data_IF_106971483156
#
_entry.id   IF_106971483156
#
_cell.length_a   1.000
_cell.length_b   1.000
_cell.length_c   1.000
_cell.angle_alpha   90.00
_cell.angle_beta   90.00
_cell.angle_gamma   90.00
#
_symmetry.space_group_name_H-M   'P 1'
#
loop_
_entity.id
_entity.type
_entity.pdbx_description
1 polymer ?
#
# COMPACT_ATOMS: atom_id res chain seq x y z
N UNK A 1 8.03 6.44 -13.61
CA UNK A 1 7.58 6.19 -12.30
C UNK A 1 7.96 7.05 -11.60
N UNK A 2 9.18 7.90 -11.64
CA UNK A 2 9.20 9.03 -10.44
C UNK A 2 8.58 10.08 -10.14
N UNK A 3 7.93 10.16 -11.81
CA UNK A 3 6.57 11.24 -11.48
C UNK A 3 5.45 10.95 -11.03
N UNK A 4 4.87 9.70 -11.24
CA UNK A 4 3.84 9.36 -10.56
C UNK A 4 3.85 8.96 -9.51
N UNK A 5 5.15 8.45 -8.91
CA UNK A 5 5.31 8.47 -7.48
C UNK A 5 5.25 9.95 -6.49
N UNK A 6 5.95 11.14 -7.41
CA UNK A 6 5.97 12.37 -6.51
C UNK A 6 4.42 12.49 -6.83
N UNK A 7 3.66 12.53 -7.62
CA UNK A 7 2.11 13.20 -8.12
C UNK A 7 1.47 11.96 -6.37
N UNK A 8 1.76 10.90 -6.02
CA UNK A 8 1.19 10.01 -5.63
C UNK A 8 1.47 10.41 -3.76
N UNK A 9 2.26 11.57 -3.42
CA UNK A 9 2.20 12.48 -2.48
C UNK A 9 1.28 12.94 -1.38
N UNK A 10 0.04 13.74 -3.14
CA UNK A 10 -1.01 14.32 -2.71
C UNK A 10 -1.96 12.98 -2.09
N UNK A 11 -2.44 13.61 -0.80
CA UNK A 11 -3.35 13.09 0.51
C UNK A 11 -4.12 12.28 -0.42
N UNK A 12 -4.83 10.76 0.10
CA UNK A 12 -5.98 10.56 -0.73
C UNK A 12 -5.77 9.69 -2.32
N UNK A 13 -4.74 10.41 -2.90
CA UNK A 13 -4.13 9.58 -4.23
C UNK A 13 -3.22 7.60 -3.58
N UNK A 14 -3.26 6.89 -3.83
CA UNK A 14 -2.73 5.45 -3.83
C UNK A 14 -1.51 5.16 -4.78
N UNK A 15 -0.52 5.43 -4.11
CA UNK A 15 1.30 4.99 -4.29
C UNK A 15 1.02 4.13 -5.24
N UNK A 16 0.56 3.07 -4.60
CA UNK A 16 0.55 1.94 -5.51
C UNK A 16 -0.24 2.05 -6.39
N UNK A 17 -1.39 2.46 -6.67
CA UNK A 17 -2.49 2.19 -7.51
C UNK A 17 -1.88 3.13 -8.70
N UNK A 18 -1.38 4.00 -8.55
CA UNK A 18 -0.61 4.90 -9.77
C UNK A 18 0.31 4.85 -9.97
N UNK A 19 1.50 3.51 -9.39
CA UNK A 19 2.69 3.07 -10.23
C UNK A 19 2.57 2.02 -10.48
N UNK A 20 1.22 1.46 -10.14
CA UNK A 20 1.13 -0.28 -11.03
C UNK A 20 -0.08 0.57 -12.01
N UNK A 21 -0.58 1.90 -12.55
CA UNK A 21 -1.41 2.06 -13.15
C UNK A 21 -0.52 2.75 -14.68
N UNK A 22 0.55 2.98 -13.88
CA UNK A 22 1.49 3.72 -14.80
C UNK A 22 2.41 2.84 -15.48
N UNK A 23 2.70 1.42 -14.55
CA UNK A 23 3.36 0.38 -15.05
C UNK A 23 2.48 -0.29 -16.49
N UNK A 24 1.24 -0.41 -16.01
CA UNK A 24 0.44 -1.00 -17.04
C UNK A 24 0.42 -0.67 -18.32
N UNK A 25 -0.01 0.91 -18.13
CA UNK A 25 -0.16 1.79 -19.05
C UNK A 25 1.33 2.06 -20.42
N UNK A 26 2.60 1.65 -19.28
CA UNK A 26 4.04 1.57 -20.56
C UNK A 26 3.89 -0.04 -20.71
N UNK A 27 2.87 -1.15 -20.75
CA UNK A 27 3.02 -2.55 -21.31
C UNK A 27 2.89 -3.29 -20.55
N UNK A 28 3.54 -3.05 -18.99
CA UNK A 28 4.31 -4.31 -17.96
C UNK A 28 2.73 -4.84 -17.62
N UNK A 29 3.27 -6.22 -17.86
CA UNK A 29 1.98 -7.34 -16.99
C UNK A 29 1.44 -6.41 -15.29
N UNK A 30 -0.01 -6.90 -15.48
CA UNK A 30 -0.28 -6.05 -13.77
C UNK A 30 0.68 -6.68 -12.82
N UNK A 31 1.23 -7.83 -12.75
CA UNK A 31 1.63 -9.00 -11.60
C UNK A 31 2.77 -8.34 -11.82
N UNK A 32 3.55 -7.96 -13.12
CA UNK A 32 5.16 -7.69 -12.65
C UNK A 32 4.98 -5.92 -12.22
N UNK A 33 4.15 -5.71 -12.75
CA UNK A 33 3.91 -4.15 -12.29
C UNK A 33 3.56 -3.84 -11.06
N UNK A 34 2.61 -5.27 -10.40
CA UNK A 34 2.41 -4.74 -9.21
C UNK A 34 3.63 -5.21 -8.00
N UNK A 35 4.25 -6.15 -8.45
CA UNK A 35 5.79 -6.73 -7.86
C UNK A 35 6.64 -5.47 -7.75
N UNK A 36 7.19 -4.87 -8.90
CA UNK A 36 7.55 -3.78 -8.84
C UNK A 36 7.41 -2.39 -7.90
N UNK A 37 6.20 -2.16 -7.68
CA UNK A 37 5.56 -1.32 -7.14
C UNK A 37 5.82 -1.55 -5.38
N UNK A 38 5.42 -2.86 -5.15
CA UNK A 38 6.04 -3.27 -3.77
C UNK A 38 7.30 -3.21 -3.78
N UNK A 39 8.08 -3.73 -4.56
CA UNK A 39 9.60 -3.21 -4.09
C UNK A 39 9.78 -1.90 -3.86
N UNK A 40 9.67 -1.19 -4.67
CA UNK A 40 9.71 0.49 -4.54
C UNK A 40 9.43 0.99 -3.05
N UNK A 41 8.03 0.63 -2.43
CA UNK A 41 7.70 1.24 -1.19
C UNK A 41 8.53 0.54 -0.29
N UNK A 42 9.45 -0.46 -0.28
CA UNK A 42 10.21 -0.76 0.72
C UNK A 42 11.38 0.20 1.45
N UNK A 43 12.52 0.47 0.79
CA UNK A 43 13.04 2.32 0.79
C UNK A 43 12.10 3.65 1.47
N UNK A 44 11.26 3.15 1.05
CA UNK A 44 10.29 4.21 1.61
C UNK A 44 9.88 4.22 3.09
N UNK A 45 9.29 2.84 3.38
CA UNK A 45 8.48 2.39 4.07
C UNK A 45 10.05 2.71 5.27
N UNK A 46 10.48 1.82 4.91
CA UNK A 46 12.35 1.81 6.00
C UNK A 46 12.16 3.10 6.35
N UNK A 47 12.59 4.31 5.06
CA UNK A 47 12.69 5.22 5.77
C UNK A 47 11.61 6.00 6.71
N UNK A 48 10.55 6.16 6.58
CA UNK A 48 9.41 6.62 7.16
C UNK A 48 9.53 5.99 8.90
N UNK A 49 9.27 4.60 9.02
CA UNK A 49 9.45 3.68 10.15
C UNK A 49 11.08 4.04 10.96
N UNK A 50 12.08 4.87 10.28
CA UNK A 50 13.19 4.95 11.11
C UNK A 50 13.02 6.63 11.72
N UNK A 51 12.11 7.57 10.95
CA UNK A 51 11.70 8.30 11.15
C UNK A 51 10.75 8.66 12.20
N UNK A 52 9.60 7.83 12.37
CA UNK A 52 8.87 7.90 13.16
C UNK A 52 9.72 6.52 14.63
N UNK A 53 10.37 6.21 14.36
CA UNK A 53 11.19 5.90 16.13
C UNK A 53 11.49 6.54 16.30
N UNK A 54 12.40 7.19 15.79
CA UNK A 54 13.02 8.79 16.75
C UNK A 54 11.97 9.68 16.95
N UNK A 55 11.39 10.11 16.67
CA UNK A 55 10.43 11.02 17.38
C UNK A 55 9.58 10.40 18.12
N UNK A 56 9.28 9.19 18.21
CA UNK A 56 8.48 8.27 19.92
C UNK A 56 9.20 8.04 20.70
N UNK A 57 10.56 8.12 20.43
CA UNK A 57 11.86 8.07 21.48
C UNK A 57 12.02 9.08 22.58
N UNK A 58 11.27 10.16 22.47
CA UNK A 58 10.93 11.10 23.08
C UNK A 58 9.72 11.33 24.56
N UNK A 59 8.59 10.35 24.42
CA UNK A 59 7.49 10.66 25.50
C UNK A 59 6.96 9.31 25.61
N UNK A 60 7.11 8.55 25.49
CA UNK A 60 6.22 7.07 25.80
C UNK A 60 6.53 5.54 26.19
N UNK A 61 6.04 5.53 27.54
CA UNK A 61 6.35 4.00 27.47
C UNK A 61 5.62 3.08 27.07
N UNK A 62 6.99 2.28 26.37
CA UNK A 62 6.35 1.32 25.06
C UNK A 62 5.77 0.25 25.77
N UNK A 63 4.83 -0.80 25.45
CA UNK A 63 4.18 -1.85 25.97
C UNK A 63 5.01 -2.40 24.72
N UNK A 64 5.51 -3.42 24.89
CA UNK A 64 6.69 -4.29 24.26
C UNK A 64 5.71 -5.48 23.36
N UNK A 65 4.59 -5.45 24.60
CA UNK A 65 3.54 -6.54 23.89
C UNK A 65 2.34 -6.24 22.91
N UNK A 66 1.88 -5.18 23.43
CA UNK A 66 1.12 -4.32 21.95
C UNK A 66 1.49 -3.91 21.03
N UNK A 67 3.15 -3.79 20.65
CA UNK A 67 4.18 -3.57 19.88
C UNK A 67 4.35 -5.00 19.13
N UNK A 68 4.44 -5.96 19.44
CA UNK A 68 4.44 -7.05 19.37
C UNK A 68 3.31 -8.34 18.48
N UNK A 69 2.37 -7.50 19.31
CA UNK A 69 0.78 -8.28 18.72
C UNK A 69 0.67 -7.46 17.46
N UNK A 70 0.63 -5.84 17.11
CA UNK A 70 0.83 -5.04 16.34
C UNK A 70 1.56 -5.49 14.35
N UNK A 71 2.87 -6.16 15.56
CA UNK A 71 3.89 -6.14 14.47
C UNK A 71 3.36 -8.02 13.56
N UNK A 72 3.47 -8.72 14.42
CA UNK A 72 2.43 -9.90 13.95
C UNK A 72 1.31 -9.83 13.39
N UNK A 73 -0.01 -9.33 13.67
CA UNK A 73 -0.94 -8.93 12.90
C UNK A 73 -1.26 -8.02 11.74
N UNK A 74 -0.06 -7.03 12.15
CA UNK A 74 -0.12 -6.43 10.51
C UNK A 74 1.06 -7.35 9.37
N UNK A 75 2.14 -8.17 9.81
CA UNK A 75 2.57 -9.03 8.62
C UNK A 75 1.84 -10.06 8.11
N UNK A 76 0.70 -10.59 9.31
CA UNK A 76 0.05 -12.06 8.78
C UNK A 76 -1.23 -11.02 7.42
N UNK A 77 -1.77 -10.12 8.18
CA UNK A 77 -2.82 -8.95 7.63
C UNK A 77 -2.25 -9.17 6.09
N UNK A 78 -0.99 -7.90 5.88
CA UNK A 78 -0.34 -8.14 5.02
C UNK A 78 0.10 -9.08 3.78
N UNK A 79 0.51 -10.10 4.32
CA UNK A 79 1.08 -11.78 3.62
C UNK A 79 -0.22 -11.72 3.36
N UNK A 80 -1.87 -11.91 3.50
CA UNK A 80 -2.80 -11.78 3.24
C UNK A 80 -3.66 -11.82 2.28
N UNK A 81 -3.22 -9.89 2.33
CA UNK A 81 -3.64 -8.97 1.43
C UNK A 81 -2.99 -9.16 0.04
N UNK A 82 -1.39 -9.55 0.08
CA UNK A 82 -0.78 -9.24 -0.82
C UNK A 82 -1.23 -10.69 -1.93
N UNK A 83 -1.37 -12.05 -1.51
CA UNK A 83 -2.10 -12.88 -2.25
C UNK A 83 -2.94 -12.65 -2.61
N UNK A 84 -3.88 -12.05 -2.16
CA UNK A 84 -5.50 -12.22 -2.70
C UNK A 84 -5.07 -11.23 -3.94
N UNK A 85 -4.27 -10.19 -3.70
CA UNK A 85 -4.18 -8.99 -4.92
C UNK A 85 -3.31 -9.44 -5.80
N UNK A 86 -2.44 -10.11 -5.79
CA UNK A 86 -1.61 -10.70 -6.94
C UNK A 86 -2.41 -11.95 -7.84
N UNK A 87 -3.61 -12.60 -6.54
CA UNK A 87 -4.01 -13.52 -7.24
C UNK A 87 -5.20 -12.69 -8.41
N UNK A 88 -6.05 -12.12 -7.77
CA UNK A 88 -6.91 -10.94 -8.42
C UNK A 88 -5.81 -10.48 -9.98
N UNK A 89 -4.78 -10.00 -9.74
CA UNK A 89 -4.49 -9.59 -11.13
C UNK A 89 -4.11 -10.38 -11.68
N UNK A 90 -3.93 -11.95 -11.69
CA UNK A 90 -3.42 -13.06 -12.23
C UNK A 90 -4.40 -13.43 -13.36
N UNK A 91 -6.28 -13.35 -12.84
CA UNK A 91 -7.06 -14.01 -13.01
C UNK A 91 -8.07 -12.34 -14.17
N UNK A 92 -7.21 -11.19 -14.27
CA UNK A 92 -7.74 -10.30 -15.12
C UNK A 92 -8.52 -9.77 -14.66
N UNK A 93 -9.42 -9.34 -13.58
CA UNK A 93 -10.86 -8.77 -12.77
C UNK A 93 -10.29 -7.57 -11.98
N UNK A 94 -9.13 -6.96 -12.40
CA UNK A 94 -8.85 -5.73 -11.69
C UNK A 94 -10.10 -4.85 -11.70
N UNK A 95 -11.10 -5.03 -13.00
CA UNK A 95 -12.45 -3.86 -12.88
C UNK A 95 -13.26 -4.17 -11.66
N UNK A 96 -13.28 -5.47 -10.72
CA UNK A 96 -14.37 -5.64 -9.73
C UNK A 96 -13.50 -4.57 -8.54
N UNK A 97 -12.54 -4.32 -8.15
CA UNK A 97 -11.69 -3.94 -7.28
C UNK A 97 -11.86 -1.78 -7.91
N UNK A 98 -11.97 -1.77 -9.11
CA UNK A 98 -12.91 -0.57 -9.16
C UNK A 98 -13.99 -0.06 -8.71
N UNK A 99 -15.26 -0.80 -8.58
CA UNK A 99 -16.42 -0.76 -8.31
C UNK A 99 -16.04 -0.68 -6.86
N UNK A 100 -15.56 -1.52 -6.27
CA UNK A 100 -15.51 -1.55 -4.82
C UNK A 100 -14.69 -0.47 -4.23
N UNK A 101 -13.77 -0.32 -4.87
CA UNK A 101 -13.33 1.70 -4.52
C UNK A 101 -14.24 2.88 -4.44
N UNK A 102 -14.89 2.88 -5.44
CA UNK A 102 -16.10 3.38 -5.86
C UNK A 102 -17.11 3.44 -4.63
N UNK A 103 -17.57 2.42 -4.55
CA UNK A 103 -18.37 2.14 -3.70
C UNK A 103 -18.17 2.30 -2.15
N UNK A 104 -16.92 2.70 -1.79
CA UNK A 104 -15.98 2.57 -0.55
C UNK A 104 -15.81 4.25 -0.64
N UNK A 105 -15.73 5.11 -1.54
CA UNK A 105 -15.65 6.30 -1.64
C UNK A 105 -17.14 7.36 -1.75
N UNK A 106 -17.81 6.33 -2.22
CA UNK A 106 -19.24 7.04 -2.03
C UNK A 106 -20.00 6.88 -0.36
N UNK A 107 -19.48 5.77 -0.11
CA UNK A 107 -19.83 5.96 1.52
C UNK A 107 -19.04 6.76 2.38
N UNK A 108 -17.86 7.05 2.16
CA UNK A 108 -17.31 7.90 3.28
C UNK A 108 -17.55 9.74 2.85
N UNK A 109 -18.15 9.90 1.99
CA UNK A 109 -18.87 11.33 1.46
C UNK A 109 -20.67 11.46 2.49
N UNK A 110 -21.02 10.70 2.78
CA UNK A 110 -22.20 10.26 3.70
C UNK A 110 -22.07 9.82 4.78
N UNK A 111 -21.19 9.84 5.67
CA UNK A 111 -20.61 9.84 7.00
C UNK A 111 -19.75 10.53 7.44
#
# INVERSE_FOLDING_TARGET
>A
MGIAQAIAIIPGISRSGSTISMCMYLGIPPKEAARFSFLLSIPVILGASILGFLEVESNNTFNYLTLTVAITTSFVTGVLALKILLKILETGRFYFFGFYCLIAGFSTIFI
#
